data_IF_653858390796
#
_entry.id   IF_653858390796
#
_cell.length_a   1.000
_cell.length_b   1.000
_cell.length_c   1.000
_cell.angle_alpha   90.00
_cell.angle_beta   90.00
_cell.angle_gamma   90.00
#
_symmetry.space_group_name_H-M   'P 1'
#
loop_
_entity.id
_entity.type
_entity.pdbx_description
1 polymer ?
#
# COMPACT_ATOMS: atom_id res chain seq x y z
N UNK A 1 9.72 7.88 5.13
CA UNK A 1 9.16 6.99 4.85
C UNK A 1 8.41 5.93 5.59
N UNK A 2 8.82 5.00 6.33
CA UNK A 2 8.06 4.48 7.46
C UNK A 2 7.06 4.79 7.72
N UNK A 3 7.08 6.13 8.61
CA UNK A 3 5.59 7.16 8.68
C UNK A 3 4.51 6.97 7.90
N UNK A 4 5.10 7.45 6.74
CA UNK A 4 4.33 7.75 5.35
C UNK A 4 3.42 6.50 4.85
N UNK A 5 4.26 5.15 4.92
CA UNK A 5 3.27 4.23 4.73
C UNK A 5 2.98 3.62 5.95
N UNK A 6 2.86 3.99 6.99
CA UNK A 6 1.42 3.69 8.06
C UNK A 6 0.06 4.54 8.04
N UNK A 7 0.52 6.20 7.87
CA UNK A 7 -0.41 6.56 7.39
C UNK A 7 -0.95 6.40 6.09
N UNK A 8 -0.81 6.04 5.33
CA UNK A 8 -1.28 5.29 4.04
C UNK A 8 -2.39 4.25 4.23
N UNK A 9 -1.27 3.28 5.12
CA UNK A 9 -2.32 2.06 5.35
C UNK A 9 -3.44 2.66 6.27
N UNK A 10 -3.42 3.20 7.09
CA UNK A 10 -4.50 4.21 8.30
C UNK A 10 -5.73 4.66 6.99
N UNK A 11 -5.54 5.24 6.21
CA UNK A 11 -6.15 5.77 5.07
C UNK A 11 -6.86 4.35 4.18
N UNK A 12 -6.14 3.92 4.07
CA UNK A 12 -6.76 2.57 3.10
C UNK A 12 -7.34 1.98 3.77
N UNK A 13 -7.15 1.52 5.77
CA UNK A 13 -8.21 0.51 5.64
C UNK A 13 -9.71 1.71 6.66
N UNK A 14 -9.35 2.75 6.56
CA UNK A 14 -10.63 3.88 6.76
C UNK A 14 -11.77 3.34 5.03
N UNK A 15 -10.77 3.44 3.92
CA UNK A 15 -11.34 3.09 2.55
C UNK A 15 -12.14 2.23 3.04
N UNK A 16 -11.29 1.18 3.46
CA UNK A 16 -12.13 0.02 3.02
C UNK A 16 -13.45 -0.11 4.28
N UNK A 17 -13.34 0.23 5.27
CA UNK A 17 -14.53 0.12 6.30
C UNK A 17 -15.51 1.09 5.69
N UNK A 18 -15.53 2.39 4.75
CA UNK A 18 -16.60 3.18 4.30
C UNK A 18 -16.84 2.34 2.76
N UNK A 19 -16.23 1.62 2.66
CA UNK A 19 -17.09 0.69 0.85
C UNK A 19 -17.33 -0.29 1.41
N UNK A 20 -17.64 -0.86 2.83
CA UNK A 20 -18.28 -2.11 3.23
C UNK A 20 -17.34 -3.34 2.75
N UNK A 21 -16.25 -3.30 2.97
CA UNK A 21 -14.88 -4.47 2.40
C UNK A 21 -15.04 -4.35 0.80
N UNK A 22 -14.91 -3.37 0.30
CA UNK A 22 -15.22 -3.23 -1.39
C UNK A 22 -16.46 -4.04 -1.90
N UNK A 23 -17.90 -3.94 -0.97
CA UNK A 23 -18.86 -4.75 -1.27
C UNK A 23 -19.75 -3.72 -2.07
N UNK A 24 -19.98 -3.71 -3.53
CA UNK A 24 -21.28 -2.55 -4.05
C UNK A 24 -22.46 -2.88 -4.16
N UNK A 25 -23.68 -2.61 -3.75
CA UNK A 25 -24.79 -2.78 -4.15
C UNK A 25 -25.29 -3.04 -4.98
N UNK A 26 -26.25 -4.32 -4.66
CA UNK A 26 -27.15 -5.06 -6.12
C UNK A 26 -27.01 -4.01 -7.26
N UNK A 27 -27.64 -3.07 -6.57
CA UNK A 27 -28.40 -2.47 -7.81
C UNK A 27 -27.46 -1.20 -8.34
N UNK A 28 -25.70 -1.55 -7.88
CA UNK A 28 -25.26 -0.68 -8.67
C UNK A 28 -24.43 -0.84 -10.12
N UNK A 29 -24.42 0.12 -10.82
CA UNK A 29 -24.22 0.06 -12.08
C UNK A 29 -22.61 -0.31 -11.97
N UNK A 30 -22.37 -1.05 -13.65
CA UNK A 30 -20.98 -1.63 -13.81
C UNK A 30 -20.09 -0.59 -13.23
N UNK A 31 -19.55 0.71 -13.55
CA UNK A 31 -18.93 1.31 -13.16
C UNK A 31 -18.15 1.34 -11.75
N UNK A 32 -19.56 1.72 -10.64
CA UNK A 32 -19.36 1.47 -9.62
C UNK A 32 -18.78 0.01 -9.08
N UNK A 33 -19.20 -0.56 -9.43
CA UNK A 33 -18.81 -2.18 -9.14
C UNK A 33 -17.09 -2.37 -9.50
N UNK A 34 -16.75 -2.02 -11.46
CA UNK A 34 -15.39 -1.91 -11.57
C UNK A 34 -14.61 -0.99 -10.69
N UNK A 35 -14.91 0.01 -9.79
CA UNK A 35 -14.14 1.02 -9.74
C UNK A 35 -14.19 0.90 -8.08
N UNK A 36 -14.71 0.07 -7.26
CA UNK A 36 -14.19 -0.74 -5.62
C UNK A 36 -13.72 -1.82 -6.26
N UNK A 37 -13.94 -2.74 -7.65
CA UNK A 37 -12.66 -3.32 -7.25
C UNK A 37 -11.24 -3.26 -7.46
N UNK A 38 -11.40 -2.36 -8.51
CA UNK A 38 -10.02 -1.46 -8.66
C UNK A 38 -8.99 -1.17 -7.37
N UNK A 39 -10.03 -0.15 -6.49
CA UNK A 39 -9.75 -0.19 -5.17
C UNK A 39 -9.51 -0.96 -4.34
N UNK A 40 -9.56 -1.99 -4.26
CA UNK A 40 -9.54 -3.29 -3.58
C UNK A 40 -8.49 -3.56 -4.13
N UNK A 41 -7.71 -3.72 -5.13
CA UNK A 41 -6.24 -4.32 -6.66
C UNK A 41 -5.45 -3.20 -5.37
N UNK A 42 -5.68 -2.12 -5.38
CA UNK A 42 -5.16 -0.79 -5.55
C UNK A 42 -4.58 -1.18 -3.87
N UNK A 43 -5.34 -1.10 -3.20
CA UNK A 43 -5.20 -1.58 -1.75
C UNK A 43 -4.30 -2.81 -1.25
N UNK A 44 -4.41 -4.17 -2.38
CA UNK A 44 -3.75 -5.56 -1.94
C UNK A 44 -2.18 -4.62 -2.61
N UNK A 45 -2.19 -4.19 -3.71
CA UNK A 45 -0.59 -3.57 -4.24
C UNK A 45 0.07 -2.70 -3.17
N UNK A 46 -0.64 -1.53 -2.43
CA UNK A 46 -0.04 -1.01 -1.83
C UNK A 46 0.75 -2.07 -0.65
N UNK A 47 0.23 -2.41 -0.27
CA UNK A 47 0.35 -3.51 0.65
C UNK A 47 2.06 -4.01 0.64
N UNK A 48 1.91 -5.10 -0.67
CA UNK A 48 3.12 -5.54 -1.93
C UNK A 48 4.05 -4.50 -1.69
N UNK A 49 3.63 -2.96 -2.16
CA UNK A 49 4.72 -2.25 -2.21
C UNK A 49 5.53 -1.68 -0.80
N UNK A 50 4.96 -1.66 0.27
CA UNK A 50 5.20 -1.37 1.25
C UNK A 50 6.12 -2.65 1.98
N UNK A 51 5.36 -3.48 2.04
CA UNK A 51 6.16 -4.92 2.32
C UNK A 51 7.26 -4.74 1.79
N UNK A 52 7.61 -4.89 0.40
CA UNK A 52 8.99 -4.84 -0.09
C UNK A 52 9.93 -3.43 -0.11
N UNK A 53 9.24 -2.43 0.41
CA UNK A 53 9.88 -1.40 0.71
C UNK A 53 10.68 -1.59 1.89
N UNK A 54 9.96 -1.67 3.03
CA UNK A 54 10.60 -2.09 4.34
C UNK A 54 11.16 -3.07 4.89
N UNK A 55 11.03 -3.88 4.01
CA UNK A 55 11.41 -5.52 4.46
C UNK A 55 12.67 -6.38 3.23
N UNK A 56 12.65 -4.92 2.01
CA UNK A 56 13.89 -5.55 1.44
C UNK A 56 14.64 -4.41 1.23
N UNK A 57 14.04 -3.64 0.51
CA UNK A 57 14.87 -2.51 -0.55
C UNK A 57 15.51 -1.64 0.54
N UNK A 58 14.95 -0.55 1.46
CA UNK A 58 15.00 0.19 2.30
C UNK A 58 15.98 -0.70 3.37
N UNK A 59 16.69 -2.36 3.96
CA UNK A 59 17.34 -2.60 5.04
C UNK A 59 18.47 -2.74 4.14
N UNK A 60 18.36 -3.40 2.26
CA UNK A 60 19.38 -3.46 1.76
C UNK A 60 20.42 -1.77 1.24
N UNK A 61 19.57 -0.91 0.66
CA UNK A 61 20.18 0.54 0.66
C UNK A 61 21.10 0.90 1.75
N UNK A 62 20.55 0.54 2.85
CA UNK A 62 21.15 1.45 4.34
C UNK A 62 22.28 0.42 4.15
N UNK A 63 22.21 -0.70 4.41
CA UNK A 63 23.76 -1.55 3.93
C UNK A 63 24.73 -1.02 3.24
N UNK A 64 24.35 -0.96 1.72
CA UNK A 64 25.17 -0.43 0.42
C UNK A 64 25.70 0.37 1.30
N UNK A 65 24.55 1.99 2.07
CA UNK A 65 25.51 3.35 1.84
C UNK A 65 26.14 2.94 3.12
N UNK A 66 25.70 2.47 3.95
CA UNK A 66 26.97 2.30 5.26
C UNK A 66 28.33 1.55 4.80
N UNK A 67 28.45 0.46 4.12
CA UNK A 67 29.65 0.34 3.20
C UNK A 67 30.43 1.22 2.03
N UNK A 68 29.84 1.86 1.62
CA UNK A 68 30.34 2.68 0.90
C UNK A 68 30.96 3.91 1.77
N UNK A 69 29.99 4.35 2.74
CA UNK A 69 30.93 5.69 3.90
C UNK A 69 31.67 5.30 4.61
N UNK A 70 32.08 3.49 4.89
CA UNK A 70 33.40 3.85 5.66
C UNK A 70 34.41 2.91 4.98
N UNK A 71 34.75 2.97 3.63
CA UNK A 71 35.57 3.23 2.28
C UNK A 71 36.39 4.48 2.04
N UNK A 72 35.50 4.88 2.41
CA UNK A 72 35.89 6.89 2.23
C UNK A 72 36.68 7.33 3.09
#
# INVERSE_FOLDING_TARGET
MEMEHDHAGTLLYRIRELTNDYTAPEDACTTFKVSLAELKEFEEDMHKHVHLKNNLLFPLSEKIFKQQTSLN
#
